data_IF_232852311935
#
_entry.id   IF_232852311935
#
_cell.length_a   1.000
_cell.length_b   1.000
_cell.length_c   1.000
_cell.angle_alpha   90.00
_cell.angle_beta   90.00
_cell.angle_gamma   90.00
#
_symmetry.space_group_name_H-M   'P 1'
#
loop_
_entity.id
_entity.type
_entity.pdbx_description
1 polymer ?
#
# COMPACT_ATOMS: atom_id res chain seq x y z
N UNK A 1 -5.83 0.23 17.60
CA UNK A 1 -6.12 1.35 16.97
C UNK A 1 -5.81 1.05 15.50
N UNK A 2 -4.86 1.74 14.94
CA UNK A 2 -4.98 1.06 13.16
C UNK A 2 -5.48 -0.35 12.82
N UNK A 3 -5.52 -1.47 12.77
CA UNK A 3 -5.87 -3.10 12.95
C UNK A 3 -7.63 -2.61 12.95
N UNK A 4 -8.19 -2.02 14.55
CA UNK A 4 -9.54 -2.47 14.36
C UNK A 4 -10.02 -1.35 13.73
N UNK A 5 -9.94 -0.08 13.12
CA UNK A 5 -10.07 1.33 12.80
C UNK A 5 -9.92 0.19 10.77
N UNK A 6 -8.75 -0.44 10.48
CA UNK A 6 -9.01 -1.49 9.14
C UNK A 6 -10.18 -2.12 9.09
N UNK A 7 -10.29 -2.95 10.27
CA UNK A 7 -11.32 -4.03 9.44
C UNK A 7 -12.68 -3.38 10.58
N UNK A 8 -12.83 -1.77 10.35
CA UNK A 8 -14.18 -1.64 10.59
C UNK A 8 -15.09 -1.36 12.00
N UNK A 9 -13.87 -1.58 13.01
CA UNK A 9 -14.30 -1.20 14.40
C UNK A 9 -14.36 0.19 14.54
N UNK A 10 -15.33 0.42 15.68
CA UNK A 10 -15.59 2.29 15.90
C UNK A 10 -14.65 2.28 17.14
N UNK A 11 -13.51 3.12 16.82
CA UNK A 11 -12.58 3.09 18.12
C UNK A 11 -12.25 5.10 18.29
N UNK A 12 -12.65 5.25 19.28
CA UNK A 12 -12.97 6.76 19.58
C UNK A 12 -11.27 7.23 19.24
N UNK A 13 -11.04 8.92 18.61
CA UNK A 13 -9.70 9.19 18.46
C UNK A 13 -9.48 9.89 19.60
N UNK A 14 -10.43 9.68 20.81
CA UNK A 14 -9.74 10.42 21.79
C UNK A 14 -8.59 9.12 22.88
N UNK A 15 -8.34 8.13 22.35
CA UNK A 15 -7.53 7.49 22.52
C UNK A 15 -6.19 8.13 21.99
N UNK A 16 -5.95 9.00 21.20
CA UNK A 16 -4.86 10.14 21.06
C UNK A 16 -4.62 10.88 22.34
N UNK A 17 -5.23 11.31 23.64
CA UNK A 17 -5.60 12.43 24.09
C UNK A 17 -5.08 11.42 25.25
N UNK A 18 -4.19 10.57 25.21
CA UNK A 18 -3.62 9.58 26.73
C UNK A 18 -2.17 10.11 25.76
N UNK A 19 -1.51 10.49 24.76
CA UNK A 19 0.08 10.70 24.59
C UNK A 19 0.23 12.57 24.76
N UNK A 20 -1.07 12.63 25.35
CA UNK A 20 -0.64 14.85 25.80
C UNK A 20 -0.76 14.33 27.22
N UNK A 21 -0.32 15.67 27.35
CA UNK A 21 0.41 15.94 28.96
C UNK A 21 -0.99 17.57 29.33
N UNK A 22 -0.86 17.79 30.56
CA UNK A 22 -1.57 18.68 31.43
C UNK A 22 -1.77 20.15 30.52
N UNK A 23 -0.80 20.19 29.39
CA UNK A 23 -0.95 21.80 28.77
C UNK A 23 -1.31 20.87 27.26
N UNK A 24 -1.53 20.08 27.07
CA UNK A 24 -2.23 19.52 25.80
C UNK A 24 -1.05 19.17 24.34
N UNK A 25 0.64 19.42 25.00
CA UNK A 25 1.43 19.01 24.21
C UNK A 25 1.51 17.14 24.59
N UNK A 26 2.27 16.80 23.04
CA UNK A 26 2.85 15.28 22.96
C UNK A 26 3.90 15.00 23.96
N UNK A 27 3.67 14.17 25.33
CA UNK A 27 4.35 13.27 26.26
C UNK A 27 5.91 13.89 25.64
N UNK A 28 6.64 14.00 26.33
CA UNK A 28 8.08 14.17 26.49
C UNK A 28 8.83 12.47 26.42
N UNK A 29 7.96 11.87 27.08
CA UNK A 29 8.72 10.43 27.53
C UNK A 29 8.09 9.33 25.65
N UNK A 30 7.35 10.31 24.82
CA UNK A 30 7.24 9.14 23.84
C UNK A 30 8.93 9.09 22.85
N UNK A 31 9.77 10.15 23.04
CA UNK A 31 11.03 11.11 22.34
C UNK A 31 11.65 9.76 22.11
N UNK A 32 11.64 8.46 23.03
CA UNK A 32 12.45 6.86 23.23
C UNK A 32 11.60 6.06 22.20
N UNK A 33 10.72 5.94 22.25
CA UNK A 33 9.74 4.55 21.15
C UNK A 33 9.43 5.37 19.77
N UNK A 34 10.62 5.09 18.83
CA UNK A 34 10.06 5.45 17.53
C UNK A 34 9.61 4.24 16.94
N UNK A 35 9.10 3.38 17.20
CA UNK A 35 8.30 2.34 16.83
C UNK A 35 6.87 2.17 17.01
N UNK A 36 6.75 2.92 17.81
CA UNK A 36 5.74 3.58 18.63
C UNK A 36 5.05 4.65 17.75
N UNK A 37 6.12 5.55 18.23
CA UNK A 37 5.75 6.71 17.03
C UNK A 37 5.33 6.59 15.72
N UNK A 38 6.32 5.63 14.84
CA UNK A 38 6.25 5.15 13.43
C UNK A 38 4.36 4.41 13.43
N UNK A 39 4.04 3.78 14.81
CA UNK A 39 2.73 3.50 14.87
C UNK A 39 1.68 4.51 14.87
N UNK A 40 1.79 5.30 15.36
CA UNK A 40 1.11 6.53 15.86
C UNK A 40 0.98 7.11 14.53
N UNK A 41 1.97 7.21 13.35
CA UNK A 41 2.09 8.20 12.53
C UNK A 41 0.99 6.83 11.63
N UNK A 42 1.48 5.90 11.27
CA UNK A 42 0.43 5.19 10.49
C UNK A 42 -0.85 5.23 10.98
N UNK A 43 -1.12 5.29 12.06
CA UNK A 43 -2.79 4.93 12.59
C UNK A 43 -3.29 6.45 12.71
N UNK A 44 -2.48 7.72 12.16
CA UNK A 44 -3.22 8.61 11.76
C UNK A 44 -3.82 9.25 11.06
N UNK A 45 -3.65 8.14 9.51
CA UNK A 45 -3.80 8.19 8.03
C UNK A 45 -5.60 7.68 7.98
N UNK A 46 -6.08 7.15 9.41
CA UNK A 46 -7.56 6.14 8.93
C UNK A 46 -8.46 7.50 10.02
N UNK A 47 -8.12 8.47 9.84
CA UNK A 47 -9.02 9.63 9.69
C UNK A 47 -10.47 9.65 9.66
N UNK A 48 -11.30 9.76 10.38
CA UNK A 48 -12.77 10.01 10.14
C UNK A 48 -13.42 11.79 9.88
N UNK A 49 -14.42 12.15 9.37
CA UNK A 49 -15.07 13.02 9.59
C UNK A 49 -15.15 13.80 11.19
N UNK A 50 -14.50 14.68 11.12
CA UNK A 50 -15.05 15.19 12.51
C UNK A 50 -13.84 14.94 13.06
N UNK A 51 -12.86 14.61 13.25
CA UNK A 51 -11.74 14.61 13.81
C UNK A 51 -10.31 15.19 13.15
N UNK A 52 -10.34 16.08 12.12
CA UNK A 52 -9.50 16.65 11.76
C UNK A 52 -7.95 17.13 12.34
N UNK A 53 -8.61 17.84 13.21
CA UNK A 53 -7.75 18.82 14.67
C UNK A 53 -6.74 18.00 15.04
N UNK A 54 -7.25 17.04 15.82
CA UNK A 54 -6.52 15.61 16.47
C UNK A 54 -5.39 14.91 15.64
N UNK A 55 -5.80 14.53 15.03
CA UNK A 55 -5.19 13.35 13.39
C UNK A 55 -3.93 15.39 12.72
N UNK A 56 -4.63 15.74 12.53
CA UNK A 56 -3.50 17.55 12.13
C UNK A 56 -2.20 16.95 12.94
N UNK A 57 -2.42 17.42 14.15
CA UNK A 57 -1.85 17.28 15.56
C UNK A 57 -0.90 16.57 15.39
N UNK A 58 -1.49 14.99 15.36
CA UNK A 58 -0.71 14.23 15.52
C UNK A 58 0.09 13.78 14.32
N UNK A 59 0.00 13.68 12.95
CA UNK A 59 0.68 13.39 11.87
C UNK A 59 1.92 14.56 12.15
N UNK A 60 1.90 15.98 12.49
CA UNK A 60 2.71 16.73 12.38
C UNK A 60 3.57 16.48 13.72
N UNK A 61 3.49 16.13 14.40
CA UNK A 61 4.36 15.90 15.92
C UNK A 61 4.84 14.60 14.99
N UNK A 62 4.35 13.39 15.23
CA UNK A 62 5.28 12.29 14.32
C UNK A 62 5.90 12.81 13.10
N UNK A 63 5.25 13.35 11.97
CA UNK A 63 6.08 13.53 11.21
C UNK A 63 7.50 14.01 11.71
N UNK A 64 7.69 15.32 12.02
CA UNK A 64 8.38 15.82 12.49
C UNK A 64 9.92 15.18 13.49
N UNK A 65 8.88 13.94 14.79
CA UNK A 65 10.19 13.30 15.15
C UNK A 65 10.37 12.33 14.08
N UNK A 66 9.97 11.92 13.18
CA UNK A 66 10.49 10.40 12.29
C UNK A 66 11.71 11.07 11.68
N UNK A 67 11.49 12.34 11.18
CA UNK A 67 12.48 12.87 10.08
C UNK A 67 13.70 13.59 11.20
N UNK A 68 13.49 13.89 12.19
CA UNK A 68 14.46 13.82 12.78
C UNK A 68 15.03 12.33 13.57
N UNK A 69 14.37 11.94 14.09
CA UNK A 69 15.19 10.19 14.29
C UNK A 69 16.13 9.74 12.99
N UNK A 70 15.58 9.98 12.23
CA UNK A 70 16.57 9.59 10.83
C UNK A 70 17.72 10.09 10.41
N UNK A 71 17.78 11.19 10.72
CA UNK A 71 19.02 12.29 10.60
C UNK A 71 19.90 11.81 11.93
N UNK A 72 19.34 11.15 12.78
CA UNK A 72 20.65 11.08 14.17
C UNK A 72 20.75 9.79 14.17
N UNK A 73 20.02 8.86 13.66
CA UNK A 73 20.27 7.34 14.28
C UNK A 73 20.19 6.37 12.75
N UNK A 74 20.91 7.06 12.32
CA UNK A 74 21.80 6.79 10.66
C UNK A 74 22.05 5.34 10.64
N UNK A 75 22.83 4.61 12.30
CA UNK A 75 22.84 3.68 12.29
C UNK A 75 22.07 2.33 12.41
N UNK A 76 20.47 3.11 12.99
CA UNK A 76 19.39 1.78 12.83
C UNK A 76 19.31 1.75 11.16
N UNK A 77 19.65 0.71 10.75
CA UNK A 77 18.91 0.66 9.22
C UNK A 77 18.23 0.01 9.06
N UNK A 78 17.62 -0.85 9.76
CA UNK A 78 15.96 -1.27 9.59
C UNK A 78 14.84 -0.12 10.09
N UNK A 79 15.12 0.22 11.43
CA UNK A 79 14.27 1.54 11.42
C UNK A 79 14.07 2.76 10.88
N UNK A 80 15.16 2.74 10.38
CA UNK A 80 15.21 4.34 9.34
C UNK A 80 14.50 3.80 7.76
N UNK A 81 14.45 2.57 7.77
CA UNK A 81 13.64 1.75 6.24
C UNK A 81 12.32 2.12 6.08
N UNK A 82 12.09 1.40 7.53
CA UNK A 82 10.87 1.43 7.98
C UNK A 82 9.88 2.71 7.86
N UNK A 83 10.68 3.56 8.59
CA UNK A 83 10.69 5.66 8.61
C UNK A 83 10.26 5.84 7.79
N UNK A 84 11.35 5.82 6.64
CA UNK A 84 11.47 6.04 5.33
C UNK A 84 10.43 5.95 4.19
N UNK A 85 10.62 4.77 4.09
CA UNK A 85 8.95 4.30 3.90
C UNK A 85 7.74 4.98 4.04
N UNK A 86 7.40 4.80 5.35
CA UNK A 86 6.16 5.66 5.44
C UNK A 86 6.26 6.68 5.09
N UNK A 87 6.96 7.75 5.35
CA UNK A 87 7.00 9.05 5.14
C UNK A 87 6.58 9.08 4.11
N UNK A 88 7.39 8.28 3.02
CA UNK A 88 7.04 8.99 1.39
C UNK A 88 5.67 8.10 0.67
N UNK A 89 5.40 7.04 1.45
CA UNK A 89 3.68 6.49 1.17
C UNK A 89 3.19 5.47 2.58
N UNK A 90 2.03 6.33 3.29
CA UNK A 90 1.81 5.52 4.60
C UNK A 90 1.27 4.04 4.17
N UNK A 91 1.02 3.45 4.83
CA UNK A 91 0.49 2.15 4.77
C UNK A 91 -1.08 1.86 4.56
N UNK A 92 -1.63 3.00 5.11
CA UNK A 92 -3.32 2.68 4.93
C UNK A 92 -3.52 3.31 3.70
N UNK A 93 -3.06 3.82 2.71
CA UNK A 93 -2.83 4.05 0.88
C UNK A 93 -1.82 3.16 0.12
N UNK A 94 -1.22 2.20 0.41
CA UNK A 94 -0.31 1.08 -0.05
C UNK A 94 -1.41 0.40 -0.49
N UNK A 95 -1.19 -0.19 -1.73
CA UNK A 95 -1.24 -1.27 -2.50
C UNK A 95 -0.75 -2.70 -1.54
N UNK A 96 -1.95 -3.20 -0.61
CA UNK A 96 -1.32 -4.92 -0.31
C UNK A 96 -0.67 -5.67 -0.44
N UNK A 97 -0.40 -5.51 -1.95
CA UNK A 97 0.25 -6.96 -2.42
C UNK A 97 1.95 -6.54 -2.75
N UNK A 98 1.96 -5.28 -3.22
CA UNK A 98 3.01 -4.40 -3.08
C UNK A 98 3.87 -4.42 -2.09
N UNK A 99 3.33 -3.95 -1.51
CA UNK A 99 3.50 -3.67 0.25
C UNK A 99 4.55 -5.23 0.74
N UNK A 100 3.59 -6.49 0.44
CA UNK A 100 3.57 -7.33 1.00
C UNK A 100 5.15 -7.81 0.82
N UNK A 101 5.53 -7.74 -0.73
CA UNK A 101 6.55 -8.16 -1.55
C UNK A 101 7.75 -7.15 -0.80
N UNK A 102 7.49 -5.66 -0.32
CA UNK A 102 8.92 -5.18 -0.29
C UNK A 102 8.74 -5.26 1.33
N UNK A 103 8.09 -5.84 1.81
CA UNK A 103 8.25 -6.05 3.81
C UNK A 103 8.83 -7.44 3.69
N UNK A 104 8.25 -8.58 3.21
CA UNK A 104 9.27 -9.08 2.93
C UNK A 104 10.24 -9.66 2.95
N UNK A 105 11.29 -8.92 2.06
CA UNK A 105 12.24 -8.62 2.05
C UNK A 105 13.36 -7.49 3.33
N UNK A 106 12.54 -6.86 3.88
CA UNK A 106 12.72 -5.66 4.79
C UNK A 106 12.83 -6.58 6.22
N UNK A 107 12.01 -7.99 6.30
CA UNK A 107 11.29 -8.32 7.59
C UNK A 107 12.71 -9.55 7.56
N UNK A 108 13.22 -10.08 6.59
CA UNK A 108 13.69 -10.77 6.31
C UNK A 108 15.18 -10.43 6.94
N UNK A 109 15.68 -8.91 6.94
CA UNK A 109 16.90 -8.39 7.14
C UNK A 109 16.58 -7.85 8.78
N UNK A 110 15.46 -8.60 9.93
CA UNK A 110 15.41 -7.83 11.25
C UNK A 110 16.11 -9.15 11.68
N UNK A 111 16.79 -8.48 12.78
CA UNK A 111 17.39 -9.57 13.64
C UNK A 111 16.67 -10.65 14.68
N UNK A 112 15.32 -10.54 14.89
CA UNK A 112 14.50 -11.27 15.62
C UNK A 112 13.48 -11.71 14.53
N UNK A 113 13.94 -11.73 13.41
CA UNK A 113 12.67 -11.87 12.55
C UNK A 113 12.64 -13.90 12.86
N UNK A 114 11.35 -14.30 12.51
CA UNK A 114 10.65 -15.83 12.73
C UNK A 114 10.93 -16.21 11.24
N UNK A 115 11.92 -17.40 11.41
CA UNK A 115 12.42 -17.94 9.94
C UNK A 115 10.76 -18.88 9.53
N UNK A 116 10.34 -19.27 9.98
CA UNK A 116 8.84 -20.09 9.70
C UNK A 116 7.79 -19.25 9.08
N UNK A 117 7.99 -17.85 9.45
CA UNK A 117 6.98 -16.44 9.16
C UNK A 117 7.45 -16.11 7.79
N UNK A 118 8.92 -15.98 8.15
CA UNK A 118 9.35 -15.46 6.40
C UNK A 118 9.32 -16.67 4.88
N UNK A 119 9.74 -17.84 5.40
CA UNK A 119 9.15 -19.00 4.91
C UNK A 119 8.03 -18.97 4.29
N UNK A 120 6.89 -18.92 5.51
CA UNK A 120 5.94 -18.86 4.48
C UNK A 120 4.93 -17.76 3.88
N UNK A 121 5.52 -16.47 4.48
CA UNK A 121 5.12 -15.11 3.16
C UNK A 121 5.81 -15.30 2.06
N UNK A 122 6.82 -16.10 2.07
CA UNK A 122 7.86 -16.11 0.34
C UNK A 122 7.05 -17.38 -0.17
N UNK A 123 6.42 -18.03 0.63
CA UNK A 123 5.29 -19.57 -0.20
C UNK A 123 4.49 -18.34 -0.80
N UNK A 124 3.47 -18.21 0.31
CA UNK A 124 2.12 -17.38 -0.11
C UNK A 124 2.58 -16.84 -1.67
N UNK A 125 3.68 -15.84 -1.11
CA UNK A 125 4.20 -14.70 -2.08
C UNK A 125 3.84 -15.39 -3.73
N UNK A 126 4.68 -16.56 -3.87
CA UNK A 126 5.34 -17.49 -5.22
C UNK A 126 4.05 -18.15 -5.35
N UNK A 127 3.59 -18.28 -4.63
CA UNK A 127 1.94 -19.06 -5.09
C UNK A 127 1.11 -18.43 -5.92
N UNK A 128 0.51 -16.84 -5.18
CA UNK A 128 -0.39 -15.98 -5.75
C UNK A 128 0.49 -15.75 -6.64
N UNK A 129 1.52 -15.03 -7.07
CA UNK A 129 2.22 -14.89 -8.44
C UNK A 129 2.08 -15.47 -9.19
N UNK A 130 2.23 -17.20 -9.15
CA UNK A 130 1.87 -17.99 -10.33
C UNK A 130 0.46 -17.95 -10.54
N UNK A 131 -0.52 -17.77 -10.07
CA UNK A 131 -1.84 -17.77 -10.54
C UNK A 131 -1.73 -16.17 -10.87
N UNK A 132 -1.55 -15.58 -10.61
CA UNK A 132 -1.61 -14.38 -11.62
C UNK A 132 -0.98 -14.17 -12.83
N UNK A 133 0.24 -14.81 -12.94
CA UNK A 133 1.35 -14.82 -14.38
C UNK A 133 0.44 -15.53 -15.35
N UNK A 134 -0.64 -16.83 -14.67
CA UNK A 134 -1.57 -17.36 -15.32
C UNK A 134 -2.54 -16.34 -16.07
N UNK A 135 -3.44 -15.69 -15.36
CA UNK A 135 -4.06 -15.16 -15.44
C UNK A 135 -3.89 -13.72 -17.09
N UNK A 136 -2.52 -13.35 -16.50
CA UNK A 136 -1.78 -12.19 -17.56
C UNK A 136 -1.69 -12.62 -18.72
N UNK A 137 -1.33 -14.65 -18.87
CA UNK A 137 -1.06 -14.93 -20.30
C UNK A 137 -2.53 -15.15 -20.59
N UNK A 138 -3.50 -15.43 -19.77
CA UNK A 138 -5.26 -15.86 -20.47
C UNK A 138 -5.71 -14.03 -21.34
N UNK A 139 -5.02 -13.15 -20.38
CA UNK A 139 -5.53 -11.49 -21.05
C UNK A 139 -4.65 -11.55 -22.83
N UNK A 140 -3.48 -11.97 -22.33
CA UNK A 140 -2.54 -11.03 -23.68
C UNK A 140 -3.21 -11.89 -24.43
N UNK A 141 -3.30 -13.42 -24.34
CA UNK A 141 -3.40 -13.94 -25.50
C UNK A 141 -5.33 -13.49 -26.03
N UNK A 142 -5.68 -12.80 -25.09
CA UNK A 142 -7.32 -12.21 -25.46
C UNK A 142 -7.09 -10.85 -26.11
N UNK A 143 -6.15 -9.96 -25.64
CA UNK A 143 -5.96 -8.77 -26.30
C UNK A 143 -4.92 -9.10 -27.54
N UNK A 144 -4.45 -10.09 -27.93
CA UNK A 144 -4.16 -10.45 -29.35
C UNK A 144 -5.47 -10.63 -30.04
N UNK A 145 -6.02 -11.60 -29.88
CA UNK A 145 -7.27 -11.93 -30.27
C UNK A 145 -8.03 -10.53 -30.68
N UNK A 146 -8.70 -9.79 -30.09
CA UNK A 146 -9.48 -8.28 -30.49
C UNK A 146 -8.44 -7.63 -31.55
N UNK A 147 -7.46 -7.56 -31.60
CA UNK A 147 -6.84 -7.17 -32.85
C UNK A 147 -6.81 -5.16 -32.27
N UNK A 148 -7.29 -4.91 -30.98
CA UNK A 148 -7.05 -3.80 -30.11
C UNK A 148 -5.40 -3.48 -30.33
N UNK A 149 -4.59 -4.09 -29.55
CA UNK A 149 -3.40 -3.65 -29.71
C UNK A 149 -2.52 -4.17 -31.17
N UNK A 150 -3.55 -4.25 -31.96
CA UNK A 150 -2.61 -4.05 -33.13
C UNK A 150 -2.31 -2.52 -33.87
N UNK A 151 -1.11 -2.13 -33.86
CA UNK A 151 -0.87 -1.16 -34.30
C UNK A 151 -0.64 -0.39 -35.35
N UNK A 152 -1.18 -1.18 -36.37
CA UNK A 152 -1.44 -1.13 -37.44
C UNK A 152 -3.20 -0.77 -37.68
N UNK A 153 -3.93 -1.18 -37.19
CA UNK A 153 -5.36 -0.62 -36.83
C UNK A 153 -6.08 0.14 -35.65
N UNK A 154 -4.89 0.43 -35.03
CA UNK A 154 -5.00 1.34 -33.67
C UNK A 154 -3.84 1.75 -33.00
N UNK A 155 -3.19 2.52 -34.28
CA UNK A 155 -2.28 3.25 -34.22
C UNK A 155 -2.25 4.54 -32.97
N UNK A 156 -3.29 4.91 -32.43
CA UNK A 156 -3.71 5.66 -31.89
C UNK A 156 -4.14 5.55 -30.12
N UNK A 157 -4.25 4.33 -30.03
CA UNK A 157 -4.98 3.42 -29.25
C UNK A 157 -3.28 2.87 -28.05
N UNK A 158 -2.84 3.30 -26.57
CA UNK A 158 -1.68 3.12 -26.08
C UNK A 158 -2.24 1.51 -25.71
N UNK A 159 -1.28 0.48 -25.95
CA UNK A 159 -1.21 -0.65 -25.00
C UNK A 159 -0.90 -0.86 -23.79
N UNK A 160 -2.15 -0.56 -22.57
CA UNK A 160 -2.39 -0.42 -21.11
C UNK A 160 -2.68 -1.62 -20.68
N UNK A 161 -2.62 -2.81 -21.45
CA UNK A 161 -3.26 -4.20 -20.69
C UNK A 161 -2.44 -4.34 -19.22
N UNK A 162 -0.90 -4.27 -19.30
CA UNK A 162 -0.52 -4.29 -18.15
C UNK A 162 -0.74 -3.42 -16.72
N UNK A 163 -1.20 -2.01 -17.26
CA UNK A 163 -0.99 -1.36 -16.17
C UNK A 163 -2.70 -1.50 -16.32
N UNK A 164 -3.86 -1.87 -16.76
CA UNK A 164 -5.20 -2.17 -16.47
C UNK A 164 -5.33 -3.29 -15.99
N UNK A 165 -4.24 -4.60 -15.58
CA UNK A 165 -4.14 -5.69 -14.96
C UNK A 165 -3.91 -5.08 -13.54
N UNK A 166 -2.91 -4.54 -13.63
CA UNK A 166 -2.17 -3.63 -12.45
C UNK A 166 -2.92 -3.31 -11.15
N UNK A 167 -3.64 -2.03 -12.26
CA UNK A 167 -5.14 -1.80 -11.30
C UNK A 167 -6.10 -2.94 -10.71
N UNK A 168 -6.37 -3.95 -11.83
CA UNK A 168 -6.97 -5.22 -11.09
C UNK A 168 -6.71 -5.86 -9.73
N UNK A 169 -4.87 -6.04 -10.23
CA UNK A 169 -3.89 -6.86 -8.95
C UNK A 169 -4.41 -6.45 -7.58
N UNK A 170 -4.62 -4.06 -7.01
CA UNK A 170 -4.62 -3.41 -6.64
C UNK A 170 -5.83 -3.96 -5.61
N UNK A 171 -7.32 -4.69 -6.62
CA UNK A 171 -8.04 -4.37 -5.50
C UNK A 171 -8.31 -6.12 -5.23
N UNK A 172 -8.03 -6.93 -6.30
CA UNK A 172 -8.47 -8.26 -6.41
C UNK A 172 -7.23 -9.21 -6.26
N UNK A 173 -6.18 -8.97 -5.69
CA UNK A 173 -4.57 -9.84 -5.53
C UNK A 173 -5.09 -11.38 -4.97
N UNK A 174 -6.29 -11.81 -4.61
CA UNK A 174 -6.34 -13.06 -3.86
C UNK A 174 -6.75 -14.21 -5.04
N UNK A 175 -6.01 -15.17 -4.71
CA UNK A 175 -6.00 -16.58 -6.07
C UNK A 175 -7.48 -16.70 -6.39
N UNK A 176 -8.69 -16.65 -5.66
CA UNK A 176 -9.85 -17.03 -5.97
C UNK A 176 -10.37 -16.34 -6.87
N UNK A 177 -10.04 -14.92 -6.98
CA UNK A 177 -10.77 -13.80 -7.78
C UNK A 177 -10.16 -13.75 -9.14
N UNK A 178 -9.45 -14.69 -9.53
CA UNK A 178 -9.02 -14.96 -11.07
C UNK A 178 -9.76 -14.38 -12.11
N UNK A 179 -11.20 -15.28 -12.52
CA UNK A 179 -11.91 -14.60 -13.26
C UNK A 179 -12.41 -12.91 -12.98
N UNK A 180 -12.59 -12.89 -11.94
CA UNK A 180 -13.14 -11.11 -11.73
C UNK A 180 -11.59 -10.35 -12.23
N UNK A 181 -10.86 -10.46 -11.77
CA UNK A 181 -9.55 -10.16 -12.03
C UNK A 181 -9.46 -9.99 -13.84
N UNK A 182 -9.81 -11.25 -14.23
CA UNK A 182 -9.96 -10.94 -15.89
C UNK A 182 -10.89 -9.93 -16.52
N UNK A 183 -12.08 -10.22 -15.79
CA UNK A 183 -13.12 -9.43 -16.70
C UNK A 183 -13.02 -7.87 -16.18
N UNK A 184 -12.72 -7.23 -14.65
CA UNK A 184 -11.95 -5.94 -14.51
C UNK A 184 -10.90 -5.68 -15.77
N UNK A 185 -10.11 -6.21 -15.90
CA UNK A 185 -9.03 -5.77 -16.78
C UNK A 185 -9.27 -5.43 -18.34
N UNK A 186 -9.88 -6.54 -18.82
CA UNK A 186 -10.67 -6.68 -19.98
C UNK A 186 -11.94 -5.10 -20.01
N UNK A 187 -12.30 -4.85 -19.29
CA UNK A 187 -13.57 -3.59 -19.32
C UNK A 187 -12.71 -2.45 -19.09
N UNK A 188 -11.19 -2.36 -18.47
CA UNK A 188 -10.16 -0.95 -17.99
C UNK A 188 -9.97 -0.75 -19.35
N UNK A 189 -9.63 -1.94 -20.23
CA UNK A 189 -8.44 -2.32 -21.32
C UNK A 189 -9.80 -1.24 -22.10
N UNK A 190 -10.84 -1.49 -22.45
CA UNK A 190 -11.66 -1.26 -23.74
C UNK A 190 -12.14 -0.13 -23.12
N UNK A 191 -12.22 0.68 -21.82
CA UNK A 191 -12.22 1.61 -21.13
C UNK A 191 -11.24 2.60 -21.72
N UNK A 192 -10.27 2.07 -21.56
CA UNK A 192 -8.96 3.32 -22.12
C UNK A 192 -8.76 3.30 -23.44
N UNK A 193 -9.14 1.94 -24.21
CA UNK A 193 -9.31 2.41 -25.59
C UNK A 193 -10.24 3.96 -25.94
N UNK A 194 -11.63 3.40 -25.64
CA UNK A 194 -12.50 4.75 -25.73
C UNK A 194 -12.41 5.73 -25.36
N UNK A 195 -11.84 6.28 -24.02
CA UNK A 195 -11.11 7.09 -23.50
C UNK A 195 -10.13 7.92 -24.96
N UNK A 196 -9.24 7.06 -25.15
CA UNK A 196 -8.24 7.30 -26.50
C UNK A 196 -8.65 7.60 -27.18
N UNK A 197 -10.17 7.09 -28.23
CA UNK A 197 -10.72 7.96 -28.83
C UNK A 197 -11.52 9.10 -28.92
N UNK A 198 -12.02 9.68 -27.88
CA UNK A 198 -12.29 10.86 -27.26
C UNK A 198 -11.43 12.14 -27.13
N UNK A 199 -10.68 11.84 -26.64
CA UNK A 199 -9.03 12.27 -26.34
C UNK A 199 -8.05 12.82 -27.37
N UNK A 200 -8.17 11.80 -28.42
CA UNK A 200 -7.10 12.09 -29.13
C UNK A 200 -7.72 12.16 -30.91
N UNK A 201 -9.14 11.63 -30.77
CA UNK A 201 -9.96 12.17 -32.07
C UNK A 201 -11.40 12.53 -32.10
#
# INVERSE_FOLDING_TARGET
FRLLRQYGFDVSSEFFSNFRDEKGNFKSCLGDDCKGILCLYEAAYLLEEGEESIFHDVRNFTTTFLKEYVKQNSADEYLSTLVNHALQLQLHWRMLRLEARWFIDVYGRRKDMNPLLLEFAQLDFNVVQAVQIGDLKNLSRWWRNTSLGDHDQFSFARNHLMECFLWALGSLFEPKFGYCREIVTKVTSLVTVIDDVYDVY
#
